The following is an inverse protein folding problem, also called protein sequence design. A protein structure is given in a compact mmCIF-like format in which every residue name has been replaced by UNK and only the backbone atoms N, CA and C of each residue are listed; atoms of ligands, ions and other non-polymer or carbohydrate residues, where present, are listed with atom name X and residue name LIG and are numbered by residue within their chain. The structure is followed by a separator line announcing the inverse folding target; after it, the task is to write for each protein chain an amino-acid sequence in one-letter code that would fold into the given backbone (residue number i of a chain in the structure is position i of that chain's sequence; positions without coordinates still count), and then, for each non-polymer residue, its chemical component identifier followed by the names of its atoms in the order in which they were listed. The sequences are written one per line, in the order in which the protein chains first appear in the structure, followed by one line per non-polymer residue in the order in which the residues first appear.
data_IF_082196790156
#
_entry.id   IF_082196790156
#
_cell.length_a   1.000
_cell.length_b   1.000
_cell.length_c   1.000
_cell.angle_alpha   90.00
_cell.angle_beta   90.00
_cell.angle_gamma   90.00
#
_symmetry.space_group_name_H-M   'P 1'
#
loop_
_entity.id
_entity.type
_entity.pdbx_description
1 polymer ?
#
# COMPACT_ATOMS: atom_id res chain seq x y z
N UNK A 1 -38.77 22.16 8.98
CA UNK A 1 -38.32 21.48 7.83
C UNK A 1 -36.84 21.82 7.84
N UNK A 2 -36.77 20.46 6.85
CA UNK A 2 -35.10 19.82 6.51
C UNK A 2 -34.05 21.36 6.38
N UNK A 3 -33.31 21.24 7.40
CA UNK A 3 -32.33 21.71 7.18
C UNK A 3 -31.09 21.28 6.37
N UNK A 4 -31.10 20.26 5.42
CA UNK A 4 -30.06 19.81 4.66
C UNK A 4 -29.59 20.28 2.88
N UNK A 5 -29.84 21.39 3.17
CA UNK A 5 -29.10 21.93 2.14
C UNK A 5 -27.80 22.58 1.56
N UNK A 6 -27.23 22.15 2.88
CA UNK A 6 -25.69 22.80 2.66
C UNK A 6 -24.46 21.54 3.07
N UNK A 7 -25.11 20.30 2.68
CA UNK A 7 -24.27 18.93 2.76
C UNK A 7 -23.73 18.64 1.66
N UNK A 8 -23.64 19.74 0.32
CA UNK A 8 -23.30 19.76 -0.52
C UNK A 8 -21.51 20.22 -0.02
N UNK A 9 -20.50 19.15 0.09
CA UNK A 9 -18.68 19.24 -0.01
C UNK A 9 -19.02 19.82 -1.29
N UNK A 10 -18.98 21.29 -1.49
CA UNK A 10 -18.18 22.31 -2.41
C UNK A 10 -17.00 20.67 -3.42
N UNK A 11 -17.68 20.55 -4.69
CA UNK A 11 -16.79 19.22 -4.87
C UNK A 11 -15.21 20.13 -4.95
N UNK A 12 -14.34 19.49 -4.50
CA UNK A 12 -13.04 20.12 -4.76
C UNK A 12 -12.50 19.80 -6.22
N UNK A 13 -13.17 20.26 -7.19
CA UNK A 13 -12.89 20.40 -8.73
C UNK A 13 -11.60 20.89 -8.82
N UNK A 14 -10.60 20.33 -9.25
CA UNK A 14 -9.18 20.58 -9.28
C UNK A 14 -8.27 20.52 -8.26
N UNK A 15 -8.30 19.62 -7.24
CA UNK A 15 -7.75 19.09 -6.43
C UNK A 15 -6.71 17.90 -6.45
N UNK A 16 -5.36 18.10 -6.31
CA UNK A 16 -4.62 16.11 -6.70
C UNK A 16 -4.55 15.73 -4.71
N UNK A 17 -3.99 16.57 -4.30
CA UNK A 17 -2.82 16.15 -2.95
C UNK A 17 -3.78 17.07 -1.75
N UNK A 18 -3.92 16.59 -0.41
CA UNK A 18 -4.69 16.98 0.49
C UNK A 18 -3.85 16.95 1.76
N UNK A 19 -3.12 17.68 2.21
CA UNK A 19 -2.44 18.49 3.68
C UNK A 19 -3.24 18.65 4.96
N UNK A 20 -3.60 17.93 5.71
CA UNK A 20 -4.02 17.78 7.16
C UNK A 20 -3.17 18.35 8.32
N UNK A 21 -3.59 19.09 9.03
CA UNK A 21 -3.45 19.99 10.35
C UNK A 21 -3.48 19.34 11.25
N UNK A 22 -3.10 18.92 12.43
CA UNK A 22 -4.19 18.98 13.90
C UNK A 22 -4.50 20.31 14.52
N UNK A 23 -6.02 20.07 15.13
CA UNK A 23 -6.35 21.19 15.41
C UNK A 23 -5.47 22.14 16.44
N UNK A 24 -4.67 21.58 16.63
CA UNK A 24 -3.88 22.49 17.91
C UNK A 24 -2.84 23.83 17.28
N UNK A 25 -2.93 23.44 15.82
CA UNK A 25 -1.30 23.95 14.82
C UNK A 25 -2.10 25.76 14.97
N UNK A 26 -1.59 26.30 15.41
CA UNK A 26 -0.89 28.09 15.02
C UNK A 26 -1.27 28.95 13.55
N UNK A 27 -1.92 29.33 13.45
CA UNK A 27 -1.80 30.15 12.02
C UNK A 27 -0.52 30.60 11.48
N UNK A 28 0.46 30.94 12.51
CA UNK A 28 1.59 31.33 12.20
C UNK A 28 2.31 30.27 11.79
N UNK A 29 2.12 29.17 12.05
CA UNK A 29 2.61 27.96 12.04
C UNK A 29 2.76 27.44 10.27
N UNK A 30 0.87 27.53 9.94
CA UNK A 30 0.18 27.96 8.67
C UNK A 30 0.39 28.60 7.32
N UNK A 31 1.00 29.73 7.99
CA UNK A 31 1.44 30.58 7.11
C UNK A 31 2.99 30.79 6.66
N UNK A 32 3.94 30.11 8.15
CA UNK A 32 5.18 29.78 7.68
C UNK A 32 5.04 28.81 6.59
N UNK A 33 4.47 27.78 6.68
CA UNK A 33 4.49 26.41 5.93
C UNK A 33 3.79 26.79 3.89
N UNK A 34 3.02 28.13 4.78
CA UNK A 34 2.67 28.23 2.96
C UNK A 34 3.66 29.17 2.20
N UNK A 35 4.41 29.78 2.68
CA UNK A 35 5.48 31.00 2.11
C UNK A 35 6.15 30.01 1.93
N UNK A 36 6.87 29.18 2.70
CA UNK A 36 7.78 28.05 1.76
C UNK A 36 7.58 27.30 0.82
N UNK A 37 5.78 26.93 0.68
CA UNK A 37 5.91 26.05 -0.59
C UNK A 37 5.72 27.01 -1.62
N UNK A 38 5.28 28.31 -1.37
CA UNK A 38 5.01 29.34 -2.79
C UNK A 38 6.36 29.77 -2.76
N UNK A 39 7.02 30.24 -2.13
CA UNK A 39 8.44 30.06 -2.69
C UNK A 39 9.48 29.39 -2.83
N UNK A 40 9.24 28.06 -2.29
CA UNK A 40 10.63 27.00 -2.98
C UNK A 40 9.49 26.35 -4.13
N UNK A 41 8.36 26.03 -4.04
CA UNK A 41 7.70 25.50 -5.28
C UNK A 41 6.83 26.47 -6.31
N UNK A 42 7.12 27.41 -6.86
CA UNK A 42 6.49 28.61 -7.59
C UNK A 42 5.48 27.86 -8.54
N UNK A 43 5.57 26.09 -8.82
CA UNK A 43 4.75 25.46 -9.88
C UNK A 43 3.53 24.78 -8.86
N UNK A 44 3.19 24.81 -7.73
CA UNK A 44 2.33 24.69 -6.70
C UNK A 44 1.47 25.10 -6.55
N UNK A 45 -0.21 25.33 -7.15
CA UNK A 45 -1.27 26.11 -6.45
C UNK A 45 -1.51 25.48 -5.04
N UNK A 46 -0.95 26.35 -3.98
CA UNK A 46 -2.11 25.61 -2.53
C UNK A 46 -3.21 26.70 -2.28
N UNK A 47 -4.49 25.89 -2.05
CA UNK A 47 -5.57 26.52 -1.56
C UNK A 47 -5.45 26.00 0.14
N UNK A 48 -5.70 27.07 0.88
CA UNK A 48 -5.87 27.45 2.33
C UNK A 48 -7.44 26.97 2.77
N UNK A 49 -8.28 26.13 3.16
CA UNK A 49 -9.31 25.73 3.65
C UNK A 49 -9.42 25.65 4.99
N UNK A 50 -10.42 26.42 5.46
CA UNK A 50 -10.58 25.95 7.42
C UNK A 50 -12.09 25.25 7.47
N UNK A 51 -12.01 23.83 8.08
CA UNK A 51 -13.26 23.42 8.01
C UNK A 51 -14.30 23.86 9.28
N UNK A 52 -15.42 24.60 9.37
CA UNK A 52 -15.85 25.28 10.80
C UNK A 52 -16.27 23.84 11.37
N UNK A 53 -16.45 22.88 11.07
CA UNK A 53 -17.30 21.98 12.03
C UNK A 53 -16.05 20.89 12.84
N UNK A 54 -15.33 20.83 12.22
CA UNK A 54 -13.58 20.32 12.72
C UNK A 54 -12.60 20.96 13.11
N UNK A 55 -12.54 22.58 13.03
CA UNK A 55 -11.92 23.39 13.56
C UNK A 55 -10.22 23.60 12.70
N UNK A 56 -10.60 22.35 12.12
CA UNK A 56 -8.80 22.07 10.94
C UNK A 56 -9.13 22.88 9.58
N UNK A 57 -7.13 23.43 9.80
CA UNK A 57 -6.81 23.72 8.27
C UNK A 57 -6.70 22.70 7.45
N UNK A 58 -6.49 23.09 6.46
CA UNK A 58 -6.58 21.37 5.05
C UNK A 58 -5.66 22.97 3.99
N UNK A 59 -4.55 22.33 3.58
CA UNK A 59 -4.01 22.48 2.05
C UNK A 59 -4.39 21.91 1.31
N UNK A 60 -5.42 22.65 0.31
CA UNK A 60 -5.87 21.90 -0.85
C UNK A 60 -4.61 21.92 -2.16
N UNK A 61 -3.59 21.32 -2.43
CA UNK A 61 -2.60 21.08 -3.48
C UNK A 61 -3.32 20.78 -4.66
N UNK A 62 -2.65 21.49 -5.65
CA UNK A 62 -2.60 21.22 -7.51
C UNK A 62 -1.70 22.40 -8.04
N UNK A 63 -1.60 21.73 -9.15
CA UNK A 63 -0.66 22.37 -10.29
C UNK A 63 -1.11 22.04 -11.43
N UNK A 64 -0.78 23.17 -12.72
CA UNK A 64 -1.08 23.61 -13.70
C UNK A 64 -0.49 22.54 -14.83
N UNK A 65 -1.35 22.06 -15.68
CA UNK A 65 -0.69 21.41 -16.74
C UNK A 65 0.55 21.38 -17.38
N UNK A 66 1.15 22.76 -17.87
CA UNK A 66 2.65 23.42 -18.07
C UNK A 66 3.52 23.00 -16.74
N UNK A 67 2.83 23.30 -15.70
CA UNK A 67 3.99 23.04 -14.16
C UNK A 67 4.09 21.32 -14.06
N UNK A 68 2.98 20.79 -14.44
CA UNK A 68 2.83 19.26 -14.26
C UNK A 68 4.12 18.74 -15.40
N UNK A 69 3.74 19.33 -16.85
CA UNK A 69 4.69 18.73 -17.61
C UNK A 69 6.54 18.68 -17.09
N UNK A 70 6.31 20.02 -16.83
CA UNK A 70 8.27 19.89 -15.94
C UNK A 70 8.50 19.28 -14.90
N UNK A 71 7.62 18.57 -14.19
CA UNK A 71 7.66 18.01 -13.21
C UNK A 71 7.42 16.52 -13.90
N UNK A 72 7.15 16.51 -14.74
CA UNK A 72 7.15 15.19 -15.36
C UNK A 72 8.13 14.92 -16.06
N UNK A 73 8.99 16.15 -16.41
CA UNK A 73 10.06 16.16 -17.23
C UNK A 73 11.87 15.85 -16.04
N UNK A 74 11.65 16.28 -14.54
CA UNK A 74 12.22 16.41 -14.05
C UNK A 74 12.48 14.97 -13.34
N UNK A 75 11.47 14.42 -13.26
CA UNK A 75 10.81 12.76 -12.75
C UNK A 75 11.68 11.71 -13.44
N UNK A 76 11.80 12.59 -15.03
CA UNK A 76 12.16 11.28 -16.13
C UNK A 76 10.69 10.37 -15.62
N UNK A 77 9.38 10.64 -15.80
CA UNK A 77 8.36 9.67 -16.32
C UNK A 77 8.50 9.36 -17.38
N UNK A 78 7.79 8.15 -17.64
CA UNK A 78 7.88 7.60 -19.03
C UNK A 78 6.15 7.59 -19.61
N UNK A 79 6.64 7.99 -20.64
CA UNK A 79 5.20 8.29 -21.73
C UNK A 79 5.52 7.46 -23.00
N UNK A 80 4.03 7.22 -23.48
CA UNK A 80 4.32 6.71 -25.16
C UNK A 80 4.63 7.03 -26.22
N UNK A 81 5.38 7.42 -26.85
CA UNK A 81 6.05 8.03 -28.25
C UNK A 81 4.84 7.55 -29.20
N UNK A 82 5.04 8.14 -30.20
CA UNK A 82 3.82 8.53 -31.33
C UNK A 82 4.49 7.12 -32.09
N UNK A 83 3.62 6.46 -32.87
CA UNK A 83 4.22 5.45 -34.21
C UNK A 83 4.62 5.97 -34.97
N UNK A 84 4.73 7.33 -35.70
CA UNK A 84 5.47 8.04 -36.66
C UNK A 84 7.08 8.30 -35.59
N UNK A 85 6.93 8.45 -35.00
CA UNK A 85 8.52 8.62 -34.08
C UNK A 85 9.75 7.19 -34.11
N UNK A 86 8.50 6.12 -33.68
CA UNK A 86 9.13 4.63 -33.68
C UNK A 86 8.30 4.08 -32.21
N UNK A 87 7.61 4.31 -31.95
CA UNK A 87 6.92 4.08 -31.21
C UNK A 87 7.50 3.72 -29.84
N UNK A 88 6.56 2.99 -29.13
CA UNK A 88 7.08 2.45 -27.67
C UNK A 88 7.29 3.51 -26.26
N UNK A 89 7.90 3.63 -25.21
CA UNK A 89 7.92 4.43 -24.23
C UNK A 89 9.20 4.89 -23.96
N UNK A 90 9.19 6.24 -23.81
CA UNK A 90 10.21 7.00 -23.82
C UNK A 90 10.49 7.79 -22.32
N UNK A 91 11.57 8.13 -21.52
CA UNK A 91 11.57 9.53 -20.56
C UNK A 91 11.20 10.65 -21.05
N UNK A 92 10.08 11.24 -20.44
CA UNK A 92 9.37 12.24 -21.30
C UNK A 92 10.38 13.43 -21.22
N UNK A 93 10.32 14.38 -21.44
CA UNK A 93 11.21 15.42 -21.85
C UNK A 93 10.61 16.30 -22.38
N UNK A 94 10.29 17.76 -22.00
CA UNK A 94 9.84 19.11 -22.34
C UNK A 94 10.18 19.41 -23.58
N UNK A 95 11.54 19.19 -24.17
CA UNK A 95 11.89 19.73 -25.36
C UNK A 95 11.60 19.24 -26.38
N UNK A 96 11.21 18.04 -26.15
CA UNK A 96 10.46 17.22 -27.64
C UNK A 96 9.12 16.48 -27.39
N UNK A 97 8.35 17.22 -26.86
CA UNK A 97 6.90 16.99 -26.38
C UNK A 97 5.80 16.57 -26.95
N UNK A 98 6.25 16.65 -28.60
CA UNK A 98 5.13 16.94 -29.30
C UNK A 98 5.64 14.98 -30.20
N UNK A 99 6.68 14.43 -29.64
CA UNK A 99 7.01 13.09 -30.32
C UNK A 99 5.96 12.25 -29.31
N UNK A 100 5.18 12.43 -28.11
CA UNK A 100 4.32 11.95 -27.01
C UNK A 100 2.79 11.70 -27.61
N UNK A 101 2.40 10.38 -27.22
CA UNK A 101 1.07 10.67 -27.99
C UNK A 101 0.31 11.25 -26.71
N UNK A 102 -0.87 11.88 -27.67
CA UNK A 102 -2.15 12.74 -26.37
C UNK A 102 -1.75 14.28 -25.25
N UNK A 103 -0.34 14.31 -26.13
CA UNK A 103 0.27 15.64 -25.27
C UNK A 103 -0.40 16.91 -25.45
N UNK A 104 -1.79 16.86 -26.30
CA UNK A 104 -2.20 18.07 -26.86
C UNK A 104 -3.75 17.90 -26.26
N UNK A 105 -3.35 17.22 -25.06
CA UNK A 105 -4.91 16.36 -24.39
C UNK A 105 -5.00 16.61 -22.52
N UNK A 106 -4.96 17.81 -21.82
CA UNK A 106 -4.49 17.55 -20.44
C UNK A 106 -5.27 17.02 -19.85
N UNK A 107 -6.86 16.54 -20.13
CA UNK A 107 -7.34 15.41 -19.24
C UNK A 107 -7.16 13.96 -19.67
N UNK A 108 -6.36 13.67 -20.33
CA UNK A 108 -5.75 12.18 -20.28
C UNK A 108 -4.29 11.60 -20.73
N UNK A 109 -3.68 13.08 -20.94
CA UNK A 109 -2.11 13.21 -20.70
C UNK A 109 -1.67 12.58 -19.54
N UNK A 110 -2.17 13.13 -18.56
CA UNK A 110 -1.36 12.83 -17.10
C UNK A 110 -3.01 11.66 -16.23
N UNK A 111 -2.50 10.85 -15.76
CA UNK A 111 -3.20 10.09 -14.94
C UNK A 111 -3.24 10.82 -13.59
N UNK A 112 -4.44 10.98 -12.74
CA UNK A 112 -4.33 10.93 -11.89
C UNK A 112 -3.29 10.93 -10.77
N UNK A 113 -3.18 9.61 -10.85
CA UNK A 113 -1.82 8.98 -10.08
C UNK A 113 -0.89 9.61 -9.74
N UNK A 114 -0.32 9.62 -11.46
CA UNK A 114 0.70 10.72 -11.86
C UNK A 114 0.66 12.41 -11.38
N UNK A 115 0.06 12.97 -11.81
CA UNK A 115 -0.37 14.44 -11.10
C UNK A 115 0.03 14.12 -9.41
N UNK A 116 -0.30 13.13 -9.09
CA UNK A 116 -0.54 13.13 -7.29
C UNK A 116 1.26 13.01 -7.11
N UNK A 117 1.55 12.04 -7.99
CA UNK A 117 3.26 11.50 -7.91
C UNK A 117 4.09 12.61 -8.40
N UNK A 118 3.76 13.77 -8.85
CA UNK A 118 4.65 14.38 -9.56
C UNK A 118 4.70 15.95 -8.33
N UNK A 119 3.43 15.94 -7.65
CA UNK A 119 3.37 17.01 -6.02
C UNK A 119 3.73 16.19 -5.29
N UNK A 120 3.70 15.12 -5.11
CA UNK A 120 4.82 14.23 -4.10
C UNK A 120 5.53 14.76 -3.73
N UNK A 121 6.32 14.40 -5.31
CA UNK A 121 7.73 14.89 -5.26
C UNK A 121 8.45 15.88 -5.13
N UNK A 122 7.88 17.06 -5.35
CA UNK A 122 7.84 18.22 -4.96
C UNK A 122 7.79 18.76 -3.80
N UNK A 123 6.77 17.77 -3.00
CA UNK A 123 6.46 18.29 -1.87
C UNK A 123 7.62 17.67 -0.74
N UNK A 124 8.10 16.43 -0.88
CA UNK A 124 8.94 15.91 -0.76
C UNK A 124 10.43 16.26 -0.90
N UNK A 125 10.42 16.97 -1.91
CA UNK A 125 11.77 17.36 -2.10
C UNK A 125 12.02 19.45 -1.88
N UNK A 126 11.05 19.91 -1.27
CA UNK A 126 11.17 21.60 -0.78
C UNK A 126 12.49 20.90 0.40
N UNK A 127 13.40 21.57 0.11
CA UNK A 127 14.67 21.84 1.00
C UNK A 127 14.62 23.08 2.04
N UNK A 128 14.88 22.99 3.25
CA UNK A 128 14.98 24.10 4.14
C UNK A 128 16.36 24.63 3.59
N UNK A 129 16.34 26.40 3.29
CA UNK A 129 17.57 26.91 3.57
C UNK A 129 18.26 27.49 4.96
N UNK A 130 19.38 28.30 4.44
CA UNK A 130 20.16 28.57 5.71
C UNK A 130 19.90 29.20 6.87
N UNK A 131 19.02 28.74 8.03
CA UNK A 131 18.93 29.89 8.92
C UNK A 131 17.21 29.35 8.87
N UNK A 132 16.93 29.00 8.75
CA UNK A 132 15.38 28.47 8.80
C UNK A 132 15.20 27.59 9.97
N UNK A 133 14.14 28.53 10.56
CA UNK A 133 13.39 28.28 12.06
C UNK A 133 12.55 27.89 12.05
N UNK A 134 11.16 27.07 12.41
CA UNK A 134 9.76 27.14 12.93
C UNK A 134 10.00 27.01 14.51
N UNK A 135 9.31 27.64 15.10
CA UNK A 135 9.15 27.76 16.68
C UNK A 135 10.50 27.05 17.08
N UNK A 136 10.42 26.19 17.96
CA UNK A 136 11.81 25.29 18.68
C UNK A 136 12.36 24.08 17.32
N UNK A 137 11.34 24.30 16.43
CA UNK A 137 12.22 23.51 14.62
C UNK A 137 13.56 24.10 14.67
N UNK A 138 15.09 23.91 14.58
CA UNK A 138 16.06 24.30 13.61
C UNK A 138 16.06 23.11 12.65
N UNK A 139 15.43 23.86 11.00
CA UNK A 139 16.12 23.04 10.11
C UNK A 139 17.63 23.11 10.02
N UNK A 140 18.53 21.90 9.39
CA UNK A 140 19.71 21.88 9.06
C UNK A 140 19.67 22.36 7.77
N UNK A 141 20.26 22.87 7.11
CA UNK A 141 20.46 23.32 5.30
C UNK A 141 20.72 21.60 4.13
N UNK A 142 20.15 22.22 3.69
CA UNK A 142 18.94 20.74 2.40
C UNK A 142 18.55 20.00 3.47
N UNK A 143 17.88 19.95 4.09
CA UNK A 143 16.95 19.17 5.14
C UNK A 143 15.38 19.12 4.57
N UNK A 144 14.81 18.18 4.32
CA UNK A 144 13.56 17.96 3.67
C UNK A 144 12.14 18.51 4.81
N UNK A 145 11.70 19.65 4.59
CA UNK A 145 11.01 20.29 5.24
C UNK A 145 9.30 19.27 5.42
N UNK A 146 9.32 19.05 4.37
CA UNK A 146 7.82 18.31 4.98
C UNK A 146 7.68 16.86 5.98
N UNK A 147 9.00 15.96 5.17
CA UNK A 147 8.43 14.65 6.35
C UNK A 147 8.88 15.40 7.39
N UNK A 148 9.53 16.22 7.22
CA UNK A 148 10.45 16.62 9.03
C UNK A 148 9.32 16.79 9.99
N UNK A 149 8.57 17.70 9.14
CA UNK A 149 7.30 18.33 10.16
C UNK A 149 5.79 17.30 10.06
N UNK A 150 6.19 16.34 9.02
CA UNK A 150 4.95 15.17 9.21
C UNK A 150 5.83 14.45 10.44
N UNK A 151 7.42 14.19 10.30
CA UNK A 151 7.50 13.01 11.47
C UNK A 151 7.52 13.58 12.93
N UNK A 152 7.38 15.00 13.05
CA UNK A 152 7.15 15.70 14.75
C UNK A 152 5.80 16.35 14.64
N UNK A 153 5.02 15.34 13.74
CA UNK A 153 3.08 15.98 13.97
C UNK A 153 3.12 17.68 14.01
N UNK A 154 3.91 18.14 12.95
CA UNK A 154 3.17 19.41 12.64
C UNK A 154 2.37 19.09 11.54
N UNK A 155 2.62 18.43 10.85
CA UNK A 155 1.66 17.95 9.55
C UNK A 155 1.11 16.54 10.46
N UNK A 156 -0.25 16.58 9.98
CA UNK A 156 -0.80 14.88 10.43
C UNK A 156 -0.76 14.06 9.33
N UNK A 157 -1.06 14.32 8.06
CA UNK A 157 -1.07 13.73 7.05
C UNK A 157 -1.42 14.33 5.74
N UNK A 158 -0.94 13.81 4.74
CA UNK A 158 -0.75 13.89 3.24
C UNK A 158 -1.43 12.61 2.50
N UNK A 159 -2.26 13.11 1.83
CA UNK A 159 -3.17 12.06 1.19
C UNK A 159 -3.21 12.65 -0.17
N UNK A 160 -3.11 11.77 -1.33
CA UNK A 160 -3.68 12.16 -2.17
C UNK A 160 -5.43 12.15 -2.54
N UNK A 161 -6.20 12.58 -2.65
CA UNK A 161 -7.59 12.64 -3.35
C UNK A 161 -8.13 11.74 -4.99
N UNK A 162 -9.00 11.37 -4.11
CA UNK A 162 -9.71 10.44 -5.15
C UNK A 162 -10.77 10.88 -6.18
N UNK A 163 -10.37 11.37 -7.52
CA UNK A 163 -11.20 11.55 -8.32
C UNK A 163 -12.63 10.80 -8.11
N UNK A 164 -13.30 11.29 -8.61
CA UNK A 164 -14.73 10.71 -8.22
C UNK A 164 -15.39 9.92 -9.41
N UNK A 165 -14.94 10.89 -10.54
CA UNK A 165 -15.44 10.39 -11.94
C UNK A 165 -14.85 9.37 -11.93
N UNK A 166 -13.94 9.41 -12.00
CA UNK A 166 -13.09 7.92 -13.07
C UNK A 166 -13.46 6.63 -11.77
N UNK A 167 -13.44 6.92 -10.39
CA UNK A 167 -13.66 5.39 -9.58
C UNK A 167 -15.41 5.53 -9.70
N UNK A 168 -16.37 6.37 -9.90
CA UNK A 168 -17.71 5.40 -10.26
C UNK A 168 -17.53 5.02 -11.67
N UNK A 169 -16.92 5.52 -12.85
CA UNK A 169 -16.82 4.11 -14.15
C UNK A 169 -16.03 3.13 -13.34
N UNK A 170 -14.75 2.98 -12.58
CA UNK A 170 -14.33 1.89 -12.56
C UNK A 170 -15.67 1.00 -11.74
N UNK A 171 -16.29 1.50 -10.60
CA UNK A 171 -17.23 0.82 -9.88
C UNK A 171 -17.69 0.19 -10.96
N UNK A 172 -18.66 0.99 -11.83
CA UNK A 172 -19.56 0.29 -12.76
C UNK A 172 -18.83 -0.84 -13.67
N UNK A 173 -17.45 -0.32 -14.26
CA UNK A 173 -16.95 -1.16 -15.19
C UNK A 173 -16.49 -2.79 -14.80
N UNK A 174 -15.73 -2.67 -13.30
CA UNK A 174 -15.28 -3.55 -12.78
C UNK A 174 -15.93 -4.19 -11.71
N UNK A 175 -16.63 -3.44 -10.51
CA UNK A 175 -16.74 -4.65 -9.54
C UNK A 175 -18.45 -4.78 -10.04
N UNK A 176 -19.34 -4.08 -10.66
CA UNK A 176 -20.76 -4.84 -10.65
C UNK A 176 -20.65 -5.39 -12.27
N UNK A 177 -19.61 -5.95 -12.97
CA UNK A 177 -19.62 -6.66 -14.28
C UNK A 177 -18.67 -7.92 -13.41
N UNK A 178 -19.46 -8.42 -12.72
CA UNK A 178 -18.87 -10.29 -12.52
C UNK A 178 -18.33 -11.00 -13.56
N UNK A 179 -18.56 -10.89 -15.21
CA UNK A 179 -18.45 -11.95 -15.74
C UNK A 179 -17.80 -11.01 -16.80
N UNK A 180 -16.94 -10.03 -16.80
CA UNK A 180 -16.21 -9.38 -17.67
C UNK A 180 -14.61 -9.55 -17.61
N UNK A 181 -13.49 -9.53 -18.49
CA UNK A 181 -12.35 -9.21 -17.83
C UNK A 181 -12.34 -8.10 -17.14
N UNK A 182 -11.17 -8.14 -16.07
CA UNK A 182 -11.00 -7.40 -14.99
C UNK A 182 -10.09 -6.41 -16.17
N UNK A 183 -10.06 -4.71 -15.71
CA UNK A 183 -9.52 -4.28 -16.71
C UNK A 183 -8.29 -3.66 -15.68
N UNK A 184 -7.09 -4.53 -15.83
CA UNK A 184 -5.81 -4.36 -14.80
C UNK A 184 -5.29 -2.92 -15.66
N UNK A 185 -5.51 -2.34 -16.55
CA UNK A 185 -4.83 -1.35 -17.25
C UNK A 185 -5.52 -0.36 -16.70
N UNK A 186 -6.83 0.09 -16.59
CA UNK A 186 -7.74 1.02 -15.57
C UNK A 186 -7.25 1.34 -14.33
N UNK A 187 -7.02 0.01 -13.83
CA UNK A 187 -6.86 -0.12 -12.22
C UNK A 187 -4.73 0.07 -11.90
N UNK A 188 -4.51 -0.10 -12.37
CA UNK A 188 -2.89 0.38 -12.95
C UNK A 188 -2.82 1.80 -12.83
N UNK A 189 -3.52 1.97 -14.23
CA UNK A 189 -3.48 3.76 -14.23
C UNK A 189 -3.73 4.46 -13.06
N UNK A 190 -4.37 4.47 -12.48
CA UNK A 190 -5.49 4.74 -10.97
C UNK A 190 -4.88 4.75 -9.93
N UNK A 191 -4.68 3.18 -9.62
CA UNK A 191 -4.02 2.66 -8.14
C UNK A 191 -3.06 2.50 -8.20
N UNK A 192 -2.00 2.33 -9.20
CA UNK A 192 -0.65 2.16 -9.44
C UNK A 192 -0.04 0.43 -10.05
N UNK A 193 1.14 0.08 -10.15
CA UNK A 193 1.13 -1.16 -10.21
C UNK A 193 1.10 -1.93 -9.37
N UNK A 194 1.13 -1.41 -8.23
CA UNK A 194 0.93 -2.83 -7.18
C UNK A 194 0.29 -3.23 -6.66
N UNK A 195 -0.60 -2.12 -6.87
CA UNK A 195 -2.57 -2.69 -6.36
C UNK A 195 -3.08 -3.31 -7.68
N UNK A 196 -2.83 -2.94 -8.89
CA UNK A 196 -3.00 -3.50 -10.42
C UNK A 196 -2.67 -5.31 -10.07
N UNK A 197 -1.41 -5.20 -10.03
CA UNK A 197 -0.67 -6.24 -9.47
C UNK A 197 -1.42 -7.56 -8.78
N UNK A 198 -1.60 -6.83 -7.20
CA UNK A 198 -2.44 -7.48 -6.61
C UNK A 198 -3.69 -8.45 -7.17
N UNK A 199 -4.43 -7.68 -7.69
CA UNK A 199 -6.00 -7.73 -8.57
C UNK A 199 -5.73 -8.49 -9.48
N UNK A 200 -4.52 -8.59 -10.78
CA UNK A 200 -4.30 -9.55 -11.69
C UNK A 200 -3.89 -10.90 -10.40
N UNK A 201 -3.15 -10.81 -9.88
CA UNK A 201 -2.71 -12.10 -9.21
C UNK A 201 -4.28 -13.00 -8.36
N UNK A 202 -5.07 -11.65 -7.82
CA UNK A 202 -6.43 -12.56 -7.28
C UNK A 202 -6.86 -12.79 -8.63
N UNK A 203 -6.78 -12.14 -9.82
CA UNK A 203 -8.26 -13.16 -10.61
C UNK A 203 -7.58 -14.21 -11.11
N UNK A 204 -5.94 -14.29 -11.25
CA UNK A 204 -5.52 -15.83 -11.60
C UNK A 204 -5.45 -16.30 -10.56
N UNK A 205 -6.01 -16.43 -8.92
CA UNK A 205 -5.76 -17.10 -8.60
C UNK A 205 -7.19 -17.98 -7.92
N UNK A 206 -7.86 -16.57 -8.01
CA UNK A 206 -9.80 -16.96 -8.52
C UNK A 206 -9.58 -18.34 -9.66
N UNK A 207 -9.04 -17.45 -11.19
CA UNK A 207 -9.73 -18.81 -11.97
C UNK A 207 -8.70 -20.05 -11.90
N UNK A 208 -7.58 -20.12 -11.23
CA UNK A 208 -7.19 -21.25 -10.74
C UNK A 208 -7.41 -22.21 -9.96
N UNK A 209 -8.44 -21.72 -8.76
CA UNK A 209 -9.20 -22.66 -7.60
C UNK A 209 -10.59 -22.69 -8.69
N UNK A 210 -10.58 -22.53 -9.55
CA UNK A 210 -12.11 -23.02 -9.96
C UNK A 210 -11.43 -24.42 -10.68
N UNK A 211 -10.21 -24.79 -10.97
CA UNK A 211 -10.13 -26.35 -11.20
C UNK A 211 -10.23 -27.09 -10.09
N UNK A 212 -9.32 -27.36 -9.18
CA UNK A 212 -9.29 -28.19 -8.18
C UNK A 212 -10.91 -27.93 -7.43
N UNK A 213 -12.05 -26.97 -7.51
CA UNK A 213 -12.67 -26.71 -6.79
C UNK A 213 -14.07 -27.85 -7.65
N UNK A 214 -13.88 -27.29 -9.22
CA UNK A 214 -14.84 -28.36 -9.91
C UNK A 214 -13.89 -30.35 -10.09
N UNK A 215 -12.95 -30.51 -9.80
CA UNK A 215 -12.46 -31.67 -10.12
C UNK A 215 -12.67 -31.98 -8.71
N UNK A 216 -12.28 -31.37 -7.25
CA UNK A 216 -12.96 -31.64 -5.84
C UNK A 216 -14.52 -32.35 -5.42
N UNK A 217 -15.39 -31.18 -6.12
CA UNK A 217 -16.68 -31.17 -5.81
C UNK A 217 -16.83 -32.63 -7.10
N UNK A 218 -16.58 -32.51 -8.32
CA UNK A 218 -16.82 -34.07 -8.53
C UNK A 218 -16.24 -35.27 -8.07
N UNK A 219 -15.06 -35.15 -7.63
CA UNK A 219 -14.58 -36.16 -6.60
C UNK A 219 -15.60 -36.45 -5.20
N UNK A 220 -15.80 -35.29 -4.19
CA UNK A 220 -16.89 -35.42 -3.54
C UNK A 220 -17.98 -36.29 -3.58
N UNK A 221 -18.38 -35.99 -5.13
CA UNK A 221 -19.57 -36.28 -5.29
C UNK A 221 -19.43 -37.87 -5.92
N UNK A 222 -18.66 -38.11 -6.79
CA UNK A 222 -18.56 -39.48 -6.70
C UNK A 222 -17.63 -40.96 -5.31
N UNK A 223 -16.76 -40.01 -4.79
CA UNK A 223 -16.66 -40.66 -3.23
C UNK A 223 -17.37 -40.93 -2.58
N UNK A 224 -18.52 -40.66 -2.25
CA UNK A 224 -19.92 -40.75 -1.65
C UNK A 224 -20.33 -41.88 -2.06
N UNK A 225 -20.02 -42.45 -2.71
CA UNK A 225 -20.21 -44.03 -3.27
C UNK A 225 -18.66 -45.39 -3.41
N UNK A 226 -17.62 -44.65 -2.14
CA UNK A 226 -16.87 -45.53 -2.36
C UNK A 226 -15.60 -44.90 -0.81
N UNK A 227 -16.09 -45.16 0.45
CA UNK A 227 -15.16 -45.00 1.73
C UNK A 227 -14.49 -46.09 1.87
N UNK A 228 -13.54 -46.21 1.43
CA UNK A 228 -12.42 -47.34 1.88
C UNK A 228 -11.31 -46.83 1.28
N UNK A 229 -9.87 -46.53 2.30
CA UNK A 229 -8.40 -46.62 2.54
C UNK A 229 -7.94 -45.12 2.77
N UNK A 230 -7.44 -44.90 3.37
CA UNK A 230 -6.63 -43.68 3.18
C UNK A 230 -5.13 -44.01 2.57
N UNK A 231 -4.45 -42.98 2.27
CA UNK A 231 -3.08 -42.96 1.65
C UNK A 231 -2.32 -41.83 2.06
N UNK A 232 -1.19 -41.55 2.53
CA UNK A 232 -0.03 -40.86 3.08
C UNK A 232 0.40 -39.88 2.26
N UNK A 233 0.45 -38.67 2.41
CA UNK A 233 0.99 -37.46 2.20
C UNK A 233 2.38 -37.46 2.19
N UNK A 234 3.09 -37.52 1.10
CA UNK A 234 4.32 -37.55 0.97
C UNK A 234 4.82 -36.05 0.78
N UNK A 235 5.72 -35.83 2.11
CA UNK A 235 6.36 -34.47 2.55
C UNK A 235 6.91 -34.05 1.08
N UNK A 236 7.08 -33.19 0.59
CA UNK A 236 7.94 -32.12 -0.01
C UNK A 236 8.91 -31.40 0.81
N UNK A 237 10.00 -31.97 0.75
CA UNK A 237 11.30 -31.31 1.26
C UNK A 237 12.20 -30.63 0.31
N UNK A 238 12.62 -29.38 0.42
CA UNK A 238 14.18 -29.07 0.38
C UNK A 238 14.16 -27.84 1.19
N UNK A 239 15.40 -27.69 1.79
CA UNK A 239 16.63 -28.06 1.02
C UNK A 239 17.91 -28.33 1.66
N UNK A 240 19.17 -28.20 0.97
CA UNK A 240 19.97 -27.28 1.44
C UNK A 240 20.73 -26.70 0.38
N UNK A 241 21.47 -25.16 0.36
CA UNK A 241 21.95 -24.10 -0.56
C UNK A 241 23.73 -24.85 -0.50
N UNK A 242 24.50 -25.05 -1.53
CA UNK A 242 26.02 -24.51 -1.91
C UNK A 242 26.27 -24.02 -2.73
N UNK A 243 26.60 -22.72 -2.32
CA UNK A 243 27.52 -22.15 -3.75
C UNK A 243 28.21 -20.57 -3.08
N UNK A 244 29.54 -21.02 -3.89
CA UNK A 244 30.89 -20.03 -3.67
C UNK A 244 30.14 -18.82 -4.67
N UNK A 245 31.48 -17.94 -4.86
CA UNK A 245 31.66 -16.64 -5.99
C UNK A 245 31.78 -17.39 -7.23
N UNK A 246 30.95 -16.73 -8.54
CA UNK A 246 31.29 -16.50 -9.75
C UNK A 246 31.08 -15.44 -10.35
N UNK A 247 32.02 -15.58 -11.33
CA UNK A 247 32.19 -14.62 -12.44
C UNK A 247 31.20 -14.93 -13.39
N UNK A 248 30.44 -13.54 -13.80
CA UNK A 248 29.24 -13.67 -14.73
C UNK A 248 29.62 -13.87 -16.14
N UNK A 249 29.46 -14.62 -16.83
CA UNK A 249 30.18 -15.44 -18.08
C UNK A 249 29.05 -14.18 -19.19
N UNK A 250 29.05 -13.12 -19.02
CA UNK A 250 28.13 -12.19 -19.66
C UNK A 250 28.34 -10.79 -19.54
N UNK A 251 28.48 -10.34 -17.86
CA UNK A 251 29.48 -8.99 -17.98
C UNK A 251 30.73 -9.09 -17.56
N UNK A 252 31.63 -10.03 -17.23
CA UNK A 252 33.32 -9.89 -16.60
C UNK A 252 33.05 -8.92 -15.45
N UNK A 253 32.02 -8.66 -14.28
CA UNK A 253 32.36 -7.59 -13.46
C UNK A 253 32.60 -8.69 -12.42
N UNK A 254 33.23 -8.22 -10.81
CA UNK A 254 32.84 -8.82 -10.02
C UNK A 254 32.06 -8.49 -8.99
N UNK A 255 30.76 -9.26 -8.53
CA UNK A 255 29.54 -9.10 -8.10
C UNK A 255 29.94 -9.25 -6.67
N UNK A 256 29.68 -7.91 -6.01
CA UNK A 256 29.71 -7.99 -4.29
C UNK A 256 28.93 -8.96 -3.17
N UNK A 257 29.32 -10.16 -2.86
CA UNK A 257 29.05 -10.90 -1.50
C UNK A 257 28.66 -9.85 -0.11
N UNK A 258 27.66 -9.59 0.03
CA UNK A 258 27.38 -8.53 1.29
C UNK A 258 27.32 -10.26 2.69
N UNK A 259 28.06 -9.93 3.42
CA UNK A 259 28.38 -10.90 4.54
C UNK A 259 26.73 -10.56 5.45
N UNK A 260 26.02 -11.61 5.76
CA UNK A 260 24.88 -11.45 6.79
C UNK A 260 25.12 -11.54 8.35
N UNK A 261 25.99 -12.04 8.55
CA UNK A 261 26.19 -12.40 9.79
C UNK A 261 26.15 -11.20 10.95
N UNK A 262 26.33 -9.89 10.71
CA UNK A 262 25.54 -8.75 11.78
C UNK A 262 23.77 -8.90 11.77
N UNK A 263 23.38 -8.69 10.82
CA UNK A 263 21.99 -8.29 10.67
C UNK A 263 21.09 -9.89 10.97
N UNK A 264 21.82 -11.07 10.74
CA UNK A 264 21.56 -12.46 10.57
C UNK A 264 21.53 -12.68 12.51
N UNK A 265 22.53 -12.07 12.99
CA UNK A 265 22.84 -12.12 15.03
C UNK A 265 22.13 -11.92 15.43
N UNK A 266 21.25 -10.68 14.95
CA UNK A 266 20.52 -10.02 15.74
C UNK A 266 18.50 -10.46 15.56
N UNK A 267 18.46 -11.18 13.85
CA UNK A 267 17.50 -11.69 13.75
C UNK A 267 17.53 -13.24 14.12
N UNK A 268 18.40 -13.60 14.50
CA UNK A 268 18.63 -15.40 14.94
C UNK A 268 18.71 -15.25 16.64
N UNK A 269 19.02 -13.90 17.05
CA UNK A 269 19.11 -14.51 18.84
C UNK A 269 18.00 -13.60 19.24
N UNK A 270 17.25 -12.99 18.44
CA UNK A 270 16.26 -12.47 18.97
C UNK A 270 14.99 -12.77 18.28
N UNK A 271 14.59 -12.46 17.15
CA UNK A 271 13.40 -13.03 16.42
C UNK A 271 13.40 -14.45 16.44
N UNK A 272 13.83 -15.18 16.03
CA UNK A 272 14.01 -16.62 16.69
C UNK A 272 13.44 -17.31 17.21
N UNK A 273 13.96 -16.87 18.76
CA UNK A 273 13.72 -17.35 19.94
C UNK A 273 12.07 -17.10 20.11
N UNK A 274 12.05 -15.58 19.97
CA UNK A 274 10.70 -15.07 20.35
C UNK A 274 9.21 -16.08 19.34
N UNK A 275 9.70 -16.34 18.08
CA UNK A 275 9.00 -16.64 17.11
C UNK A 275 8.83 -18.35 17.73
N UNK A 276 10.05 -19.22 18.12
CA UNK A 276 9.93 -20.42 18.63
C UNK A 276 9.00 -20.10 20.04
N UNK A 277 9.30 -19.31 20.91
CA UNK A 277 8.25 -19.30 22.02
C UNK A 277 6.66 -19.24 21.75
N UNK A 278 6.12 -18.18 21.04
CA UNK A 278 5.40 -18.01 20.00
C UNK A 278 4.63 -19.26 19.55
N UNK A 279 5.39 -19.99 18.53
CA UNK A 279 4.87 -21.37 17.74
C UNK A 279 4.55 -22.02 18.64
N UNK A 280 5.29 -22.51 20.24
CA UNK A 280 5.01 -23.14 20.84
C UNK A 280 4.12 -23.07 21.66
N UNK A 281 3.30 -21.74 22.41
CA UNK A 281 2.63 -21.36 23.05
C UNK A 281 0.89 -21.17 22.04
N UNK A 282 1.06 -21.49 20.59
CA UNK A 282 -0.09 -21.37 19.49
C UNK A 282 -0.22 -23.39 19.99
N UNK A 283 0.98 -23.64 19.49
CA UNK A 283 1.08 -25.26 19.48
C UNK A 283 -0.02 -25.82 20.85
N UNK A 284 0.54 -25.27 22.16
CA UNK A 284 -0.02 -25.74 23.45
C UNK A 284 -1.35 -25.45 24.08
N UNK A 285 -1.74 -24.35 23.04
CA UNK A 285 -3.23 -23.64 23.11
C UNK A 285 -3.75 -24.79 22.37
N UNK A 286 -3.44 -24.92 20.77
CA UNK A 286 -4.38 -26.10 20.08
C UNK A 286 -4.17 -27.24 20.68
N UNK A 287 -3.45 -27.67 21.11
CA UNK A 287 -3.29 -28.86 22.63
C UNK A 287 -4.27 -28.91 23.22
N UNK A 288 -4.32 -27.85 24.01
CA UNK A 288 -5.35 -27.49 24.83
C UNK A 288 -6.94 -27.63 24.78
N UNK A 289 -7.17 -27.12 23.11
CA UNK A 289 -8.50 -26.63 23.03
C UNK A 289 -8.72 -28.27 22.38
N UNK A 290 -8.04 -29.02 21.57
CA UNK A 290 -8.30 -30.41 21.42
C UNK A 290 -8.62 -31.18 22.56
N UNK A 291 -8.28 -31.14 23.79
CA UNK A 291 -8.57 -32.08 24.49
C UNK A 291 -9.74 -31.70 25.16
N UNK A 292 -10.12 -29.83 25.68
CA UNK A 292 -11.25 -29.90 25.65
C UNK A 292 -12.69 -30.31 24.60
N UNK A 293 -11.91 -30.28 23.29
CA UNK A 293 -12.89 -31.45 22.25
C UNK A 293 -13.20 -31.97 22.82
N UNK A 294 -11.99 -33.07 22.58
CA UNK A 294 -12.09 -34.90 23.48
C UNK A 294 -13.41 -34.69 24.26
N UNK A 295 -13.07 -33.59 25.47
CA UNK A 295 -13.91 -33.64 26.57
C UNK A 295 -15.03 -33.57 26.69
N UNK A 296 -15.95 -32.20 26.10
CA UNK A 296 -17.09 -31.85 25.37
C UNK A 296 -17.81 -33.14 24.75
N UNK A 297 -17.05 -33.65 23.62
CA UNK A 297 -17.26 -35.33 22.58
C UNK A 297 -17.62 -36.23 23.53
N UNK A 298 -17.13 -36.43 24.62
CA UNK A 298 -17.09 -37.87 26.03
C UNK A 298 -18.18 -38.13 26.50
N UNK A 299 -19.39 -36.65 26.72
CA UNK A 299 -20.15 -36.43 27.42
C UNK A 299 -21.60 -36.83 26.60
N UNK A 300 -22.21 -37.55 26.66
CA UNK A 300 -23.25 -38.36 25.61
C UNK A 300 -24.34 -37.02 25.43
N UNK A 301 -24.55 -36.76 26.12
CA UNK A 301 -25.84 -35.68 26.68
C UNK A 301 -25.85 -34.35 26.30
N UNK A 302 -24.78 -34.05 25.87
CA UNK A 302 -24.76 -32.69 25.26
C UNK A 302 -25.35 -32.34 24.08
N UNK A 303 -26.26 -30.94 24.05
CA UNK A 303 -27.07 -30.80 22.68
C UNK A 303 -26.01 -30.18 21.76
N UNK A 304 -26.43 -30.42 20.59
CA UNK A 304 -25.55 -30.34 19.21
C UNK A 304 -24.49 -28.94 19.16
N UNK A 305 -25.70 -27.92 19.99
CA UNK A 305 -25.15 -26.53 19.82
C UNK A 305 -23.70 -26.44 20.66
N UNK A 306 -23.56 -26.76 21.70
CA UNK A 306 -22.49 -27.17 22.25
C UNK A 306 -21.58 -27.83 21.95
N UNK A 307 -21.41 -29.01 21.26
CA UNK A 307 -20.56 -29.40 20.57
C UNK A 307 -19.50 -28.29 19.05
N UNK A 308 -20.46 -27.40 19.45
CA UNK A 308 -19.50 -26.26 18.24
C UNK A 308 -18.92 -25.46 19.55
N UNK A 309 -18.90 -25.17 20.51
CA UNK A 309 -18.50 -24.29 21.59
C UNK A 309 -16.71 -24.24 21.64
N UNK A 310 -15.91 -25.24 21.69
CA UNK A 310 -14.63 -25.84 21.40
C UNK A 310 -14.10 -25.26 19.73
N UNK A 311 -14.54 -25.06 19.02
CA UNK A 311 -14.54 -24.92 18.06
C UNK A 311 -14.28 -23.13 17.61
N UNK A 312 -15.62 -22.72 18.23
CA UNK A 312 -15.64 -21.05 18.29
C UNK A 312 -14.73 -20.83 19.01
N UNK A 313 -14.13 -21.74 20.38
CA UNK A 313 -13.04 -20.70 21.45
C UNK A 313 -12.08 -20.99 20.49
N UNK A 314 -11.96 -22.27 19.85
CA UNK A 314 -10.27 -21.93 19.15
C UNK A 314 -10.29 -21.04 17.73
N UNK A 315 -11.28 -20.89 17.40
CA UNK A 315 -11.37 -19.37 15.82
C UNK A 315 -11.26 -17.97 17.22
N UNK A 316 -11.76 -17.97 18.10
CA UNK A 316 -11.29 -16.75 19.37
C UNK A 316 -9.91 -16.30 19.42
N UNK A 317 -9.27 -17.89 20.01
CA UNK A 317 -8.08 -17.56 20.28
C UNK A 317 -6.89 -17.00 19.48
N UNK A 318 -7.75 -18.18 18.52
CA UNK A 318 -6.66 -17.82 17.05
C UNK A 318 -6.74 -16.69 16.68
N UNK A 319 -7.53 -15.68 16.38
CA UNK A 319 -7.62 -14.65 16.12
C UNK A 319 -7.21 -13.56 17.29
N UNK A 320 -7.23 -13.81 18.26
CA UNK A 320 -6.61 -12.74 19.30
C UNK A 320 -4.87 -12.91 19.33
N UNK A 321 -5.17 -14.41 19.34
CA UNK A 321 -3.25 -15.16 19.32
C UNK A 321 -2.36 -14.16 18.02
N UNK A 322 -3.08 -14.04 16.80
CA UNK A 322 -2.43 -13.34 15.40
C UNK A 322 -2.52 -11.91 15.24
N UNK A 323 -3.58 -11.23 16.38
CA UNK A 323 -3.12 -9.49 16.46
C UNK A 323 -2.06 -9.02 17.47
N UNK A 324 -2.15 -10.18 18.30
CA UNK A 324 -0.90 -9.97 19.79
C UNK A 324 0.47 -10.25 18.46
N UNK A 325 0.57 -11.59 17.92
CA UNK A 325 1.73 -11.73 16.93
C UNK A 325 2.06 -10.05 16.49
N UNK A 326 0.50 -10.25 15.30
CA UNK A 326 1.08 -9.05 14.31
C UNK A 326 1.87 -7.61 15.48
N UNK A 327 1.20 -7.20 16.45
CA UNK A 327 1.85 -6.13 17.19
C UNK A 327 3.29 -6.31 17.82
N UNK A 328 3.68 -7.65 18.19
CA UNK A 328 4.96 -8.01 18.41
C UNK A 328 5.86 -8.05 17.24
N UNK A 329 5.78 -8.73 16.45
CA UNK A 329 6.24 -8.35 15.20
C UNK A 329 6.55 -7.27 14.30
N UNK A 330 5.41 -6.41 14.13
CA UNK A 330 5.51 -4.54 13.65
C UNK A 330 6.98 -4.12 14.70
N UNK A 331 6.73 -4.00 16.39
CA UNK A 331 7.72 -3.72 17.34
C UNK A 331 8.83 -4.35 17.26
N UNK A 332 9.47 -5.51 17.13
CA UNK A 332 10.49 -5.80 16.84
C UNK A 332 10.88 -5.51 14.86
N UNK A 333 10.34 -5.34 14.14
CA UNK A 333 10.98 -4.97 12.75
C UNK A 333 11.65 -3.53 13.51
N UNK A 334 10.41 -3.00 13.83
CA UNK A 334 10.72 -1.17 13.81
C UNK A 334 12.21 -1.09 14.81
N UNK A 335 12.38 -2.41 15.87
CA UNK A 335 13.59 -2.14 16.50
C UNK A 335 14.52 -2.60 15.83
N UNK A 336 14.49 -3.86 14.57
CA UNK A 336 15.57 -4.12 13.67
C UNK A 336 16.09 -2.66 12.98
N UNK A 337 15.27 -2.06 12.65
CA UNK A 337 15.79 -0.98 11.55
C UNK A 337 16.68 0.02 12.42
N UNK A 338 17.07 -0.20 13.10
CA UNK A 338 18.59 0.75 13.90
C UNK A 338 19.78 0.39 14.32
#
# INVERSE_FOLDING_TARGET
MSHKAWMKTVPTENCDVLMTFPDTTDDHTLLWLLNHIRLGIPELIVQVRHHKHTRVYAFFVTATYESLLRGADEIGLRKPVKAEFGGGMRSFSCEEDYIYENIENELYFFTSQERQNIIRYWLENLRAKQGESLHNIHFLEGQPIIPELAARGVIQQLFPLHEQRILKRLMKSWVQAICEAQPLDEICDYFGVKIALYFAWLGFYTSAMVYPAVFGSILYTFTESDQVRGGELRNWGQPPHLGATRISPVTSTEEFYYPPWKRLLFQCLVSLPVCLICLSFVFLLMLGCFQLQEFVLSIQELPRIIRFLPKIALAVIVTACDELYKKIAYWLNDMGGW
#
